data_IF_575870810124
#
_entry.id   IF_575870810124
#
_cell.length_a   1.000
_cell.length_b   1.000
_cell.length_c   1.000
_cell.angle_alpha   90.00
_cell.angle_beta   90.00
_cell.angle_gamma   90.00
#
_symmetry.space_group_name_H-M   'P 1'
#
loop_
_entity.id
_entity.type
_entity.pdbx_description
1 polymer ?
#
# COMPACT_ATOMS: atom_id res chain seq x y z
N UNK A 1 18.77 -8.23 10.72
CA UNK A 1 17.22 -7.43 10.57
C UNK A 1 17.30 -6.30 9.22
N UNK A 2 16.88 -6.29 8.45
CA UNK A 2 16.77 -4.81 7.67
C UNK A 2 15.70 -4.34 8.21
N UNK A 3 15.32 -3.15 8.08
CA UNK A 3 13.61 -3.02 8.19
C UNK A 3 13.67 -1.58 7.32
N UNK A 4 12.83 -1.65 6.50
CA UNK A 4 12.21 -0.53 5.55
C UNK A 4 11.12 0.43 5.91
N UNK A 5 11.03 1.58 5.74
CA UNK A 5 10.47 2.48 5.83
C UNK A 5 9.74 2.59 4.66
N UNK A 6 8.10 2.29 4.80
CA UNK A 6 7.03 2.66 3.81
C UNK A 6 6.37 3.94 3.98
N UNK A 7 5.90 4.36 3.16
CA UNK A 7 4.62 5.37 2.75
C UNK A 7 3.58 5.70 1.76
N UNK A 8 2.73 5.60 1.77
CA UNK A 8 1.94 5.84 0.80
C UNK A 8 1.73 7.46 0.00
N UNK A 9 1.82 7.38 -1.28
CA UNK A 9 2.43 8.63 -2.14
C UNK A 9 1.57 8.66 -3.04
N UNK A 10 1.48 10.05 -3.90
CA UNK A 10 0.94 10.90 -4.90
C UNK A 10 -0.56 10.34 -5.08
N UNK A 11 -0.91 10.48 -3.94
CA UNK A 11 -2.25 10.81 -3.33
C UNK A 11 -2.94 11.90 -3.41
N UNK A 12 -2.25 13.35 -4.16
CA UNK A 12 -2.94 14.58 -4.89
C UNK A 12 -4.26 13.97 -5.94
N UNK A 13 -4.65 15.02 -6.46
CA UNK A 13 -5.48 14.41 -8.34
C UNK A 13 -5.44 16.23 -8.42
N UNK A 14 -4.91 16.69 -9.34
CA UNK A 14 -5.56 17.78 -10.74
C UNK A 14 -4.62 18.78 -9.82
N UNK A 15 -5.02 20.11 -9.28
CA UNK A 15 -4.68 21.04 -8.73
C UNK A 15 -4.92 20.28 -7.03
N UNK A 16 -5.41 19.26 -6.42
CA UNK A 16 -5.39 19.13 -5.34
C UNK A 16 -3.93 18.48 -4.65
N UNK A 17 -3.61 19.03 -3.45
CA UNK A 17 -2.13 18.39 -2.78
C UNK A 17 -3.00 17.61 -1.60
N UNK A 18 -2.38 16.34 -1.76
CA UNK A 18 -2.90 15.40 -0.18
C UNK A 18 -1.69 15.32 -0.40
N UNK A 19 -0.79 14.94 1.68
CA UNK A 19 0.10 14.54 1.58
C UNK A 19 1.09 15.73 1.73
N UNK A 20 2.12 15.61 1.68
CA UNK A 20 3.59 15.77 1.82
C UNK A 20 5.00 15.11 1.37
N UNK A 21 4.76 14.68 -0.41
CA UNK A 21 5.44 13.88 -0.95
C UNK A 21 6.88 14.61 -1.04
N UNK A 22 7.13 15.24 -1.33
CA UNK A 22 8.36 16.13 -1.78
C UNK A 22 9.24 16.21 -0.20
N UNK A 23 8.66 16.78 0.71
CA UNK A 23 9.16 16.19 2.32
C UNK A 23 9.46 14.62 3.08
N UNK A 24 8.42 14.09 2.65
CA UNK A 24 8.38 12.51 2.94
C UNK A 24 9.62 12.17 2.37
N UNK A 25 9.86 11.85 0.58
CA UNK A 25 10.11 11.00 -0.15
C UNK A 25 11.76 11.04 0.37
N UNK A 26 12.70 12.00 1.01
CA UNK A 26 14.04 11.44 1.14
C UNK A 26 14.03 10.80 2.17
N UNK A 27 12.77 10.60 3.15
CA UNK A 27 12.99 9.61 4.98
C UNK A 27 12.20 8.54 4.44
N UNK A 28 11.82 7.61 3.31
CA UNK A 28 11.44 6.56 3.24
C UNK A 28 12.37 5.68 1.90
N UNK A 29 12.01 4.40 2.28
CA UNK A 29 12.82 3.36 1.71
C UNK A 29 12.13 2.98 0.14
N UNK A 30 10.81 2.80 0.71
CA UNK A 30 10.12 2.59 -0.44
C UNK A 30 8.38 3.06 -0.54
N UNK A 31 8.41 3.29 -1.87
CA UNK A 31 7.03 4.48 -1.95
C UNK A 31 5.96 3.45 -2.88
N UNK A 32 4.67 3.63 -1.69
CA UNK A 32 3.45 2.65 -2.36
C UNK A 32 2.77 3.73 -3.24
N UNK A 33 2.82 3.61 -4.71
CA UNK A 33 2.41 5.09 -5.26
C UNK A 33 0.73 4.43 -6.04
N UNK A 34 -0.21 5.28 -5.29
CA UNK A 34 -1.64 5.47 -5.78
C UNK A 34 -1.99 5.57 -7.19
N UNK A 35 -2.77 4.61 -7.84
CA UNK A 35 -2.76 4.06 -9.05
C UNK A 35 -4.14 4.71 -9.73
N UNK A 36 -4.64 5.87 -9.46
CA UNK A 36 -5.73 6.42 -10.14
C UNK A 36 -7.23 6.17 -9.75
N UNK A 37 -6.89 4.69 -8.70
CA UNK A 37 -8.84 4.96 -8.24
C UNK A 37 -9.12 5.66 -7.03
N UNK A 38 -8.68 5.73 -5.60
CA UNK A 38 -8.56 6.23 -5.00
C UNK A 38 -8.57 7.35 -4.68
N UNK A 39 -6.95 8.30 -5.62
CA UNK A 39 -6.54 8.97 -5.77
C UNK A 39 -5.48 8.91 -6.84
N UNK A 40 -4.79 10.10 -6.76
CA UNK A 40 -3.93 9.87 -8.54
C UNK A 40 -4.25 10.59 -9.32
N UNK A 41 -3.93 11.25 -10.30
CA UNK A 41 -4.07 10.97 -12.00
C UNK A 41 -2.41 10.56 -12.45
N UNK A 42 -2.58 10.67 -14.25
CA UNK A 42 -1.71 9.86 -14.39
C UNK A 42 -0.50 10.99 -14.48
N UNK A 43 -0.75 12.26 -14.27
CA UNK A 43 0.08 13.05 -14.02
C UNK A 43 1.20 13.42 -12.91
N UNK A 44 -0.26 13.08 -11.53
CA UNK A 44 0.83 12.96 -10.04
C UNK A 44 1.82 11.24 -10.58
N UNK A 45 0.78 10.59 -10.63
CA UNK A 45 1.66 9.29 -10.96
C UNK A 45 2.87 9.35 -11.64
N UNK A 46 3.31 9.97 -12.29
CA UNK A 46 4.74 10.12 -13.65
C UNK A 46 5.29 11.00 -12.61
N UNK A 47 4.56 12.07 -11.58
CA UNK A 47 5.42 13.12 -10.94
C UNK A 47 6.12 11.98 -9.84
N UNK A 48 5.70 11.36 -9.27
CA UNK A 48 5.68 10.81 -7.72
C UNK A 48 6.93 9.87 -8.27
N UNK A 49 6.79 8.90 -9.60
CA UNK A 49 7.71 8.02 -9.54
C UNK A 49 9.12 8.77 -10.22
N UNK A 50 9.12 9.78 -11.09
CA UNK A 50 10.41 11.21 -10.63
C UNK A 50 10.72 11.42 -9.79
N UNK A 51 10.12 11.84 -8.86
CA UNK A 51 10.32 12.05 -7.50
C UNK A 51 11.29 11.07 -6.88
N UNK A 52 10.50 9.63 -6.56
CA UNK A 52 11.01 8.51 -5.95
C UNK A 52 12.57 7.89 -6.75
N UNK A 53 12.51 8.45 -8.31
CA UNK A 53 13.62 7.89 -8.58
C UNK A 53 14.80 8.93 -8.58
N UNK A 54 14.69 10.07 -8.58
CA UNK A 54 15.75 11.28 -7.89
C UNK A 54 15.90 10.79 -6.20
N UNK A 55 15.28 10.21 -5.30
CA UNK A 55 16.08 9.88 -3.79
C UNK A 55 15.84 8.41 -4.27
N UNK A 56 16.19 7.85 -5.19
CA UNK A 56 16.88 6.20 -4.94
C UNK A 56 15.41 5.60 -4.28
N UNK A 57 14.75 5.92 -4.04
CA UNK A 57 13.12 5.15 -3.31
C UNK A 57 12.56 3.95 -4.32
N UNK A 58 12.37 2.81 -3.60
CA UNK A 58 11.74 1.63 -4.55
C UNK A 58 10.18 2.19 -4.72
N UNK A 59 10.04 2.09 -5.81
CA UNK A 59 8.26 2.01 -5.72
C UNK A 59 7.56 0.90 -6.25
N UNK A 60 6.38 0.58 -5.48
CA UNK A 60 5.40 -0.10 -5.55
C UNK A 60 4.23 0.51 -5.92
N UNK A 61 3.08 -0.60 -6.53
CA UNK A 61 1.74 -0.35 -6.49
C UNK A 61 0.91 -0.13 -5.32
N UNK A 62 -0.01 0.87 -5.51
CA UNK A 62 -1.22 1.26 -4.07
C UNK A 62 -2.34 1.19 -5.02
N UNK A 63 -2.93 0.09 -5.32
CA UNK A 63 -4.52 -0.13 -6.65
C UNK A 63 -5.32 -0.41 -5.27
N UNK A 64 -6.32 0.40 -5.44
CA UNK A 64 -7.80 0.49 -4.70
C UNK A 64 -9.04 -0.09 -5.63
N UNK A 65 -9.90 0.13 -4.53
CA UNK A 65 -11.21 -0.24 -5.06
C UNK A 65 -11.68 1.44 -5.65
N UNK A 66 -12.57 1.60 -6.84
CA UNK A 66 -13.02 2.14 -8.03
C UNK A 66 -13.79 3.19 -6.95
N UNK A 67 -13.05 3.76 -6.09
CA UNK A 67 -13.70 4.67 -4.86
C UNK A 67 -13.51 5.99 -4.61
N UNK A 68 -13.08 6.61 -5.79
CA UNK A 68 -12.46 8.31 -5.83
C UNK A 68 -13.31 8.82 -4.62
N UNK A 69 -14.61 9.36 -4.63
CA UNK A 69 -14.75 9.89 -3.35
C UNK A 69 -14.98 9.48 -1.84
N UNK A 70 -14.81 8.76 -1.48
CA UNK A 70 -14.39 7.81 -0.55
C UNK A 70 -13.12 7.45 -0.17
N UNK A 71 -12.24 7.86 -0.86
CA UNK A 71 -10.67 7.80 -0.91
C UNK A 71 -10.66 6.25 -0.81
N UNK A 72 -11.42 4.96 -1.66
CA UNK A 72 -10.97 3.67 -1.69
C UNK A 72 -11.44 3.24 0.02
N UNK A 73 -11.86 3.75 0.85
CA UNK A 73 -11.99 3.46 1.83
C UNK A 73 -13.48 2.65 2.29
N UNK A 74 -14.11 2.67 1.11
CA UNK A 74 -15.59 2.07 1.28
C UNK A 74 -15.99 0.61 0.80
N UNK A 75 -15.99 -0.01 0.97
CA UNK A 75 -16.24 -1.78 1.14
C UNK A 75 -16.98 -1.64 -0.03
N UNK A 76 -16.52 -2.33 -1.10
CA UNK A 76 -17.19 -2.59 -2.67
C UNK A 76 -17.66 -4.28 -3.11
N UNK A 77 -18.76 -4.91 -3.20
CA UNK A 77 -19.05 -5.61 -3.74
C UNK A 77 -18.63 -6.44 -5.07
N UNK A 78 -17.59 -7.04 -5.34
CA UNK A 78 -17.44 -7.43 -6.70
C UNK A 78 -16.53 -8.46 -6.96
N UNK A 79 -16.93 -9.92 -7.97
CA UNK A 79 -16.08 -10.81 -8.17
C UNK A 79 -15.15 -11.09 -8.37
N UNK A 80 -14.80 -12.13 -7.88
CA UNK A 80 -12.82 -12.17 -8.07
C UNK A 80 -12.21 -11.24 -9.64
N UNK A 81 -12.90 -12.29 -10.11
CA UNK A 81 -12.45 -12.14 -11.70
C UNK A 81 -12.15 -10.32 -12.31
N UNK A 82 -13.44 -9.61 -11.42
CA UNK A 82 -13.62 -8.07 -11.73
C UNK A 82 -12.55 -7.38 -11.12
N UNK A 83 -12.39 -8.17 -9.59
CA UNK A 83 -11.19 -7.15 -8.63
C UNK A 83 -10.08 -7.24 -8.82
N UNK A 84 -9.70 -8.62 -9.44
CA UNK A 84 -8.22 -8.96 -10.74
C UNK A 84 -8.12 -8.17 -11.59
N UNK A 85 -8.99 -8.15 -12.53
CA UNK A 85 -9.16 -7.01 -13.45
C UNK A 85 -8.94 -5.72 -13.38
N UNK A 86 -9.58 -5.30 -12.19
CA UNK A 86 -9.55 -3.62 -11.68
C UNK A 86 -7.68 -3.41 -11.17
N UNK A 87 -7.39 -4.64 -10.37
CA UNK A 87 -6.04 -4.12 -10.19
C UNK A 87 -4.80 -4.65 -11.07
N UNK A 88 -5.06 -5.30 -11.90
CA UNK A 88 -4.21 -5.51 -13.14
C UNK A 88 -4.12 -4.19 -14.17
N UNK A 89 -5.43 -3.36 -14.17
CA UNK A 89 -5.54 -1.98 -14.91
C UNK A 89 -4.84 -1.38 -13.83
N UNK A 90 -4.62 -1.10 -12.89
CA UNK A 90 -4.08 0.03 -12.05
C UNK A 90 -2.57 0.37 -12.14
N UNK A 91 -2.08 -1.36 -11.61
CA UNK A 91 -0.20 -1.84 -11.29
C UNK A 91 -0.72 -1.42 -13.07
N UNK A 92 -1.11 -2.18 -14.23
CA UNK A 92 -0.06 -2.01 -15.33
C UNK A 92 -0.16 -0.63 -15.94
N UNK A 93 -0.81 0.72 -15.49
CA UNK A 93 -0.57 1.96 -15.67
C UNK A 93 0.47 2.41 -14.64
N UNK A 94 0.31 2.10 -13.65
CA UNK A 94 1.94 2.62 -12.66
C UNK A 94 3.53 1.72 -13.25
N UNK A 95 3.08 0.41 -13.64
CA UNK A 95 4.34 -0.05 -14.45
C UNK A 95 4.46 0.38 -16.01
N UNK A 96 3.31 0.93 -16.80
CA UNK A 96 4.17 2.07 -17.61
C UNK A 96 4.99 3.39 -17.54
N UNK A 97 4.76 4.08 -16.67
CA UNK A 97 5.11 4.93 -16.12
C UNK A 97 6.77 4.62 -15.63
N UNK A 98 6.57 2.99 -14.91
CA UNK A 98 8.31 3.08 -14.26
C UNK A 98 9.07 2.48 -15.31
N UNK A 99 8.65 2.03 -16.47
CA UNK A 99 9.17 1.50 -17.60
C UNK A 99 9.33 2.34 -18.17
N UNK A 100 9.04 4.06 -18.20
CA UNK A 100 8.94 5.02 -19.11
C UNK A 100 10.11 6.16 -18.45
N UNK A 101 11.16 5.46 -17.38
CA UNK A 101 11.12 5.88 -16.45
C UNK A 101 12.54 5.10 -16.05
N UNK A 102 12.85 3.95 -16.54
CA UNK A 102 13.42 2.75 -16.21
C UNK A 102 14.07 2.61 -14.75
N UNK A 103 12.55 2.52 -14.59
CA UNK A 103 12.41 1.79 -12.97
C UNK A 103 11.85 0.57 -13.13
N UNK A 104 11.79 -0.21 -12.36
CA UNK A 104 10.82 -1.72 -11.89
C UNK A 104 10.09 -1.47 -10.81
N UNK A 105 8.69 -2.11 -10.75
CA UNK A 105 7.81 -2.36 -9.87
C UNK A 105 8.43 -3.10 -9.17
N UNK A 106 8.57 -2.65 -7.51
CA UNK A 106 9.33 -3.26 -6.63
C UNK A 106 8.31 -4.80 -5.67
N UNK A 107 6.53 -3.89 -5.64
CA UNK A 107 5.93 -4.71 -4.83
C UNK A 107 4.83 -4.05 -5.00
N UNK A 108 3.36 -4.67 -4.42
CA UNK A 108 2.15 -4.36 -4.61
C UNK A 108 1.62 -4.72 -2.76
N UNK A 109 0.95 -3.37 -2.76
CA UNK A 109 0.75 -2.73 -1.84
C UNK A 109 -0.98 -2.34 -1.31
N UNK A 110 -2.16 -3.11 -1.25
CA UNK A 110 -3.60 -2.85 -1.53
C UNK A 110 -3.78 -1.64 -0.61
N UNK A 111 -5.02 -0.64 -0.95
CA UNK A 111 -4.60 0.27 -0.51
C UNK A 111 -6.31 0.28 0.41
N UNK A 112 -7.06 1.29 2.11
CA UNK A 112 -7.50 1.43 2.16
C UNK A 112 -8.81 -0.21 2.47
N UNK A 113 -10.00 0.17 1.85
CA UNK A 113 -10.81 -1.00 2.27
C UNK A 113 -10.70 -2.65 1.35
N UNK A 114 -9.92 -2.09 -0.35
CA UNK A 114 -9.20 -3.06 -0.43
C UNK A 114 -8.33 -3.93 1.15
N UNK A 115 -7.93 -3.50 0.95
CA UNK A 115 -6.12 -3.96 2.33
C UNK A 115 -7.00 -4.70 3.18
N UNK A 116 -8.23 -4.05 4.10
CA UNK A 116 -9.00 -4.90 4.92
C UNK A 116 -9.80 -6.18 4.68
N UNK A 117 -10.55 -5.90 3.49
CA UNK A 117 -11.10 -6.97 2.48
C UNK A 117 -10.27 -8.35 2.30
N UNK A 118 -8.99 -7.99 1.49
CA UNK A 118 -7.94 -8.89 1.68
C UNK A 118 -7.48 -9.98 2.55
N UNK A 119 -7.48 -9.18 3.65
CA UNK A 119 -6.97 -9.27 5.45
C UNK A 119 -8.09 -10.56 6.01
N UNK A 120 -9.44 -10.51 5.53
CA UNK A 120 -10.49 -11.00 5.91
C UNK A 120 -11.35 -11.66 4.84
N UNK A 121 -10.96 -11.41 3.57
CA UNK A 121 -11.96 -11.95 2.62
C UNK A 121 -11.25 -12.91 1.71
N UNK A 122 -10.95 -14.71 1.89
CA UNK A 122 -10.44 -15.54 1.04
C UNK A 122 -10.53 -15.11 -0.85
N UNK A 123 -11.65 -14.94 -1.17
CA UNK A 123 -12.11 -14.18 -2.65
C UNK A 123 -11.33 -12.99 -2.78
N UNK A 124 -11.41 -12.01 -2.03
CA UNK A 124 -10.25 -10.96 -2.44
C UNK A 124 -8.84 -11.50 -2.06
N UNK A 125 -8.11 -11.76 -0.93
CA UNK A 125 -6.99 -12.52 -0.89
C UNK A 125 -6.59 -12.94 -2.31
N UNK A 126 -7.47 -14.32 -3.18
CA UNK A 126 -7.43 -14.60 -4.06
C UNK A 126 -7.06 -13.73 -5.22
N UNK A 127 -8.05 -12.57 -5.62
CA UNK A 127 -8.34 -11.84 -6.33
C UNK A 127 -6.93 -10.40 -6.59
N UNK A 128 -5.95 -10.49 -5.62
CA UNK A 128 -4.69 -9.92 -5.32
C UNK A 128 -3.97 -10.62 -5.71
N UNK A 129 -3.83 -12.22 -5.65
CA UNK A 129 -2.83 -12.88 -5.97
C UNK A 129 -2.99 -13.24 -7.53
N UNK A 130 -4.00 -13.07 -8.21
CA UNK A 130 -4.40 -13.71 -9.11
C UNK A 130 -4.07 -12.11 -10.48
N UNK A 131 -3.93 -11.14 -9.62
CA UNK A 131 -3.46 -9.51 -10.37
C UNK A 131 -1.68 -9.73 -9.91
N UNK A 132 -1.16 -10.61 -8.58
CA UNK A 132 0.40 -10.57 -8.68
C UNK A 132 1.06 -11.44 -9.43
N UNK A 133 0.13 -12.24 -9.87
CA UNK A 133 0.62 -13.44 -11.06
C UNK A 133 0.96 -13.01 -12.08
N UNK A 134 0.72 -11.91 -12.98
CA UNK A 134 0.68 -11.02 -13.64
C UNK A 134 2.17 -10.42 -13.53
N UNK A 135 2.31 -9.84 -12.13
CA UNK A 135 3.50 -8.97 -12.09
C UNK A 135 5.22 -9.17 -11.90
N UNK A 136 4.71 -10.61 -10.96
CA UNK A 136 5.44 -11.52 -9.89
C UNK A 136 6.66 -10.25 -9.34
N UNK A 137 6.06 -10.05 -8.24
CA UNK A 137 6.74 -8.94 -7.53
C UNK A 137 5.91 -9.35 -6.07
N UNK A 138 6.75 -9.45 -5.05
CA UNK A 138 6.36 -9.03 -3.50
C UNK A 138 4.54 -8.41 -2.94
N UNK A 139 4.23 -9.33 -1.90
CA UNK A 139 2.81 -8.76 -1.89
C UNK A 139 3.26 -8.49 -0.68
N UNK A 140 3.02 -6.81 0.25
CA UNK A 140 2.91 -6.35 1.47
C UNK A 140 1.44 -6.82 2.44
N UNK A 141 1.50 -7.16 3.45
CA UNK A 141 0.46 -7.31 4.45
C UNK A 141 0.64 -7.60 5.70
N UNK A 142 -0.32 -7.59 6.03
CA UNK A 142 -0.07 -7.55 8.03
C UNK A 142 0.01 -9.38 8.35
N UNK A 143 0.73 -9.31 9.15
CA UNK A 143 0.46 -10.34 10.01
C UNK A 143 -0.62 -10.94 10.52
N UNK A 144 -0.70 -12.36 11.19
CA UNK A 144 -1.99 -12.65 11.94
C UNK A 144 -3.50 -12.40 11.14
N UNK A 145 -3.15 -12.20 9.45
CA UNK A 145 -4.36 -12.25 8.76
C UNK A 145 -4.39 -12.98 7.48
N UNK A 146 -5.28 -12.99 6.76
CA UNK A 146 -5.45 -13.68 5.18
C UNK A 146 -3.92 -13.68 4.41
N UNK A 147 -3.53 -12.53 4.37
CA UNK A 147 -2.35 -11.91 3.81
C UNK A 147 -1.19 -13.20 4.01
N UNK A 148 -1.02 -13.32 5.09
CA UNK A 148 0.23 -14.07 5.17
C UNK A 148 0.27 -15.41 4.89
N UNK A 149 -0.91 -16.13 5.74
CA UNK A 149 -1.16 -17.38 4.79
C UNK A 149 -1.93 -17.77 3.49
N UNK A 150 -2.69 -16.91 2.94
CA UNK A 150 -3.03 -16.99 1.46
C UNK A 150 -1.56 -16.69 0.27
N UNK A 151 -0.96 -15.25 0.25
CA UNK A 151 -0.21 -15.12 -0.36
C UNK A 151 0.93 -16.35 -0.35
N UNK A 152 1.89 -16.49 0.84
CA UNK A 152 2.54 -17.94 0.57
C UNK A 152 2.23 -18.74 -0.21
N UNK A 153 1.08 -19.47 0.33
CA UNK A 153 0.17 -20.28 -0.27
C UNK A 153 -0.04 -20.26 -1.41
N UNK A 154 -0.25 -19.42 -2.66
CA UNK A 154 -0.45 -18.89 -3.51
C UNK A 154 1.47 -19.11 -4.25
N UNK A 155 2.18 -18.78 -3.58
CA UNK A 155 3.20 -18.59 -4.17
C UNK A 155 4.25 -17.37 -4.06
N UNK A 156 3.15 -16.46 -3.72
CA UNK A 156 3.90 -14.65 -3.84
C UNK A 156 4.75 -14.39 -2.68
N UNK A 157 5.72 -13.78 -2.43
CA UNK A 157 7.04 -13.43 -1.45
C UNK A 157 5.74 -12.37 -0.99
N UNK A 158 5.26 -12.95 0.42
CA UNK A 158 4.74 -12.41 1.47
C UNK A 158 5.64 -11.81 2.19
N UNK A 159 5.80 -10.00 2.30
CA UNK A 159 6.26 -8.97 3.29
C UNK A 159 5.79 -8.80 4.50
N UNK A 160 5.73 -8.57 5.49
CA UNK A 160 5.01 -8.04 6.62
C UNK A 160 5.17 -6.65 6.71
N UNK A 161 4.31 -6.14 7.09
CA UNK A 161 4.21 -4.49 7.68
C UNK A 161 3.63 -4.25 8.71
N UNK A 162 3.90 -3.12 9.70
CA UNK A 162 3.34 -3.02 10.57
C UNK A 162 3.49 -1.17 11.11
N UNK A 163 2.15 -1.09 11.24
CA UNK A 163 2.04 0.62 11.34
C UNK A 163 2.04 0.95 12.32
N UNK A 164 3.07 2.55 12.46
CA UNK A 164 3.65 3.10 13.71
C UNK A 164 2.82 3.90 13.98
N UNK A 165 1.66 4.48 13.47
CA UNK A 165 0.90 5.88 13.28
C UNK A 165 -0.98 5.22 13.16
N UNK A 166 -1.19 4.12 13.27
CA UNK A 166 -2.07 3.55 14.29
C UNK A 166 -2.15 2.75 15.16
N UNK A 167 -3.52 2.41 15.97
CA UNK A 167 -3.61 1.48 17.17
C UNK A 167 -4.20 0.15 16.56
N UNK A 168 -3.88 -0.79 17.41
CA UNK A 168 -4.29 -2.23 17.05
C UNK A 168 -5.38 -2.45 18.59
N UNK A 169 -6.06 -3.04 18.07
CA UNK A 169 -7.07 -3.74 19.68
C UNK A 169 -6.51 -5.14 19.75
N UNK A 170 -7.24 -5.80 20.85
CA UNK A 170 -6.52 -6.78 21.78
C UNK A 170 -6.49 -7.98 20.66
N UNK A 171 -6.96 -8.23 19.70
CA UNK A 171 -7.07 -9.13 18.96
C UNK A 171 -6.18 -9.46 17.48
N UNK A 172 -5.20 -7.67 17.94
CA UNK A 172 -4.24 -7.62 16.83
C UNK A 172 -4.89 -7.07 15.25
N UNK A 173 -6.08 -6.77 15.43
CA UNK A 173 -7.04 -5.92 14.78
C UNK A 173 -6.46 -4.71 14.19
N UNK A 174 -6.30 -3.92 13.14
CA UNK A 174 -5.79 -2.31 12.52
C UNK A 174 -7.17 -1.84 12.76
N UNK A 175 -7.10 -0.71 14.14
CA UNK A 175 -7.91 0.90 14.25
C UNK A 175 -7.61 1.33 13.00
N UNK A 176 -8.35 1.56 12.21
CA UNK A 176 -8.56 2.54 11.03
C UNK A 176 -10.10 3.65 11.72
N UNK A 177 -9.53 4.75 12.10
CA UNK A 177 -10.74 5.70 12.08
C UNK A 177 -10.46 6.70 10.91
N UNK A 178 -12.20 7.10 10.47
CA UNK A 178 -12.35 8.29 9.62
C UNK A 178 -11.43 10.11 10.23
N UNK A 179 -11.34 9.81 11.16
CA UNK A 179 -10.79 11.44 11.90
C UNK A 179 -9.47 10.57 12.47
N UNK A 180 -8.53 11.20 11.68
CA UNK A 180 -7.00 11.08 13.19
C UNK A 180 -6.99 12.40 13.50
N UNK A 181 -6.78 12.18 14.83
CA UNK A 181 -5.92 13.96 15.71
C UNK A 181 -4.58 13.23 15.51
N UNK A 182 -3.79 14.63 15.65
CA UNK A 182 -2.76 14.83 15.86
C UNK A 182 -1.48 14.07 16.11
N UNK A 183 -1.24 12.67 14.97
CA UNK A 183 -0.39 11.90 16.10
C UNK A 183 0.79 12.64 16.51
N UNK A 184 1.64 11.96 17.95
CA UNK A 184 2.59 12.26 18.37
C UNK A 184 3.57 11.31 17.68
N UNK A 185 4.58 12.22 16.88
CA UNK A 185 5.65 11.88 16.34
C UNK A 185 6.62 11.29 17.11
N UNK A 186 6.90 11.53 18.58
CA UNK A 186 7.68 10.65 19.71
C UNK A 186 6.95 9.41 19.97
N UNK A 187 5.96 9.30 19.82
CA UNK A 187 5.04 8.11 20.40
C UNK A 187 4.85 7.29 19.55
N UNK A 188 5.12 7.85 17.50
CA UNK A 188 5.28 6.60 16.69
C UNK A 188 6.06 6.00 17.00
N UNK A 189 7.71 7.40 16.57
CA UNK A 189 9.02 6.36 16.80
C UNK A 189 9.23 5.28 17.78
N UNK A 190 8.77 5.70 19.19
CA UNK A 190 8.87 4.67 20.60
C UNK A 190 8.38 3.60 19.97
N UNK A 191 7.21 3.48 19.74
CA UNK A 191 6.33 1.87 18.98
C UNK A 191 7.33 1.61 17.70
N UNK A 192 7.58 2.14 17.23
CA UNK A 192 8.82 1.59 16.11
C UNK A 192 9.42 0.86 16.27
N UNK A 193 10.46 1.67 17.30
CA UNK A 193 11.61 1.15 18.08
C UNK A 193 10.98 -0.02 18.99
N UNK A 194 10.03 -0.41 19.54
CA UNK A 194 9.41 -1.80 20.22
C UNK A 194 9.28 -2.96 19.49
N UNK A 195 8.47 -2.34 18.14
CA UNK A 195 7.58 -3.93 17.26
C UNK A 195 9.71 -3.58 16.80
N UNK A 196 10.65 -3.23 16.42
CA UNK A 196 11.57 -3.86 16.13
C UNK A 196 12.83 -4.48 16.66
N UNK A 197 12.63 -4.24 17.80
CA UNK A 197 13.57 -4.66 19.14
C UNK A 197 12.98 -5.57 20.23
N UNK A 198 11.90 -5.53 20.05
CA UNK A 198 10.56 -6.59 21.18
C UNK A 198 10.44 -7.27 20.27
N UNK A 199 9.57 -6.92 19.34
CA UNK A 199 8.56 -7.87 18.08
C UNK A 199 7.11 -7.73 18.69
N UNK A 200 6.78 -6.36 19.05
CA UNK A 200 6.00 -6.12 20.15
C UNK A 200 4.92 -4.90 19.12
N UNK A 201 3.84 -5.14 19.41
CA UNK A 201 3.20 -4.20 18.82
C UNK A 201 2.24 -2.92 19.67
N UNK A 202 1.97 -3.41 20.67
CA UNK A 202 1.84 -2.51 22.25
C UNK A 202 2.69 -2.67 23.15
#
# INVERSE_FOLDING_TARGET
>A
MTVTLNCDMGEGFGLYRLGDDEGLMPLISIANVACGFHASDFNHMRKTVRLAKQHGVSVGAHPSLPDFQGFGRREMKMSREEMANCLIYQIGALKGFLDAEGMSLNHIKPHGALYGMAASQEHIADAVCDAADVFKVPLLGMIGTLHETMYPARGHEFVSEFYTDLDYDDDGSLIVSQVHEAFDANGAAAKCLRAINEGKAT
#
